data_IF_054483332482
#
_entry.id   IF_054483332482
#
_cell.length_a   1.000
_cell.length_b   1.000
_cell.length_c   1.000
_cell.angle_alpha   90.00
_cell.angle_beta   90.00
_cell.angle_gamma   90.00
#
_symmetry.space_group_name_H-M   'P 1'
#
loop_
_entity.id
_entity.type
_entity.pdbx_description
1 polymer ?
#
# COMPACT_ATOMS: atom_id res chain seq x y z
N UNK A 1 17.90 46.50 -27.33
CA UNK A 1 18.97 45.21 -27.24
C UNK A 1 18.62 44.41 -26.31
N UNK A 2 19.03 45.09 -25.21
CA UNK A 2 19.00 44.49 -23.55
C UNK A 2 17.84 44.00 -23.03
N UNK A 3 16.78 44.99 -23.26
CA UNK A 3 15.77 44.18 -22.76
C UNK A 3 15.28 42.89 -22.96
N UNK A 4 15.08 43.18 -24.58
CA UNK A 4 14.66 41.78 -25.01
C UNK A 4 15.62 40.50 -25.00
N UNK A 5 16.89 40.72 -24.82
CA UNK A 5 17.91 39.57 -24.24
C UNK A 5 17.58 39.19 -23.03
N UNK A 6 17.21 40.03 -21.80
CA UNK A 6 16.87 39.87 -20.67
C UNK A 6 15.40 38.92 -20.69
N UNK A 7 14.53 39.39 -21.44
CA UNK A 7 13.24 38.88 -21.55
C UNK A 7 13.18 37.45 -22.04
N UNK A 8 14.31 37.23 -22.79
CA UNK A 8 14.41 35.50 -23.66
C UNK A 8 15.06 34.64 -22.32
N UNK A 9 16.15 35.44 -21.83
CA UNK A 9 16.63 34.66 -20.75
C UNK A 9 15.67 34.18 -19.37
N UNK A 10 14.80 34.94 -19.26
CA UNK A 10 13.51 34.98 -18.37
C UNK A 10 12.72 34.14 -18.78
N UNK A 11 12.01 33.58 -19.90
CA UNK A 11 11.51 33.03 -20.32
C UNK A 11 12.13 31.64 -20.52
N UNK A 12 13.47 31.50 -20.87
CA UNK A 12 14.28 30.30 -20.57
C UNK A 12 14.62 29.99 -19.06
N UNK A 13 14.39 30.93 -18.52
CA UNK A 13 14.75 30.58 -16.95
C UNK A 13 13.52 29.73 -16.53
N UNK A 14 12.03 30.40 -16.33
CA UNK A 14 10.96 29.47 -16.04
C UNK A 14 10.53 28.56 -17.26
N UNK A 15 10.81 28.40 -18.10
CA UNK A 15 10.75 26.97 -19.09
C UNK A 15 11.63 25.73 -18.27
N UNK A 16 12.78 26.11 -17.78
CA UNK A 16 13.67 25.15 -17.44
C UNK A 16 13.14 24.69 -15.67
N UNK A 17 12.76 26.36 -14.99
CA UNK A 17 12.02 25.66 -13.59
C UNK A 17 10.53 24.66 -13.85
N UNK A 18 9.57 25.18 -14.93
CA UNK A 18 8.65 24.50 -15.04
C UNK A 18 9.34 22.90 -15.25
N UNK A 19 10.46 22.72 -16.10
CA UNK A 19 10.34 21.27 -16.61
C UNK A 19 11.41 20.81 -15.22
N UNK A 20 12.15 21.41 -13.98
CA UNK A 20 12.29 20.74 -13.07
C UNK A 20 11.30 20.28 -11.99
N UNK A 21 9.91 21.72 -12.24
CA UNK A 21 8.92 21.18 -11.44
C UNK A 21 8.13 19.49 -12.02
N UNK A 22 8.84 18.70 -12.37
CA UNK A 22 8.24 17.01 -12.70
C UNK A 22 6.61 17.20 -12.29
N UNK A 23 5.68 16.42 -13.10
CA UNK A 23 4.59 16.49 -12.05
C UNK A 23 4.43 15.70 -10.76
N UNK A 24 4.48 16.41 -9.84
CA UNK A 24 4.45 15.89 -8.22
C UNK A 24 3.36 15.04 -7.97
N UNK A 25 3.22 14.30 -7.91
CA UNK A 25 2.68 12.91 -7.70
C UNK A 25 2.05 13.43 -6.21
N UNK A 26 0.27 13.41 -6.57
CA UNK A 26 -0.46 14.08 -5.23
C UNK A 26 0.03 13.54 -3.85
N UNK A 27 1.32 14.48 -3.18
CA UNK A 27 1.61 13.21 -2.30
C UNK A 27 0.70 12.63 -1.36
N UNK A 28 1.11 10.87 -1.27
CA UNK A 28 0.67 10.33 -0.09
C UNK A 28 0.98 11.34 1.14
N UNK A 29 -0.29 11.32 2.41
CA UNK A 29 0.01 12.56 3.71
C UNK A 29 -0.32 11.44 4.75
N UNK A 30 0.94 10.86 5.28
CA UNK A 30 0.20 10.41 6.69
C UNK A 30 -1.00 10.79 7.54
N UNK A 31 -1.22 12.12 7.09
CA UNK A 31 -2.39 12.47 7.88
C UNK A 31 -3.42 12.88 7.01
N UNK A 32 -3.49 11.93 6.04
CA UNK A 32 -4.83 12.35 5.01
C UNK A 32 -6.13 11.45 5.76
N UNK A 33 -6.68 11.43 6.32
CA UNK A 33 -7.18 10.95 7.25
C UNK A 33 -7.56 11.96 8.52
N UNK A 34 -6.86 12.50 8.97
CA UNK A 34 -6.46 13.36 10.15
C UNK A 34 -7.65 14.22 10.62
N UNK A 35 -8.48 15.04 9.38
CA UNK A 35 -9.29 15.82 9.67
C UNK A 35 -10.82 14.81 9.76
N UNK A 36 -11.09 13.81 8.58
CA UNK A 36 -12.23 13.10 8.10
C UNK A 36 -12.66 11.91 8.64
N UNK A 37 -11.28 11.30 9.11
CA UNK A 37 -11.82 10.18 10.12
C UNK A 37 -10.41 9.53 10.47
N UNK A 38 -10.65 10.84 12.15
CA UNK A 38 -9.39 10.79 13.23
C UNK A 38 -8.83 9.42 13.78
N UNK A 39 -10.15 8.64 14.17
CA UNK A 39 -9.34 7.43 14.15
C UNK A 39 -9.38 6.11 13.29
N UNK A 40 -9.20 6.20 12.37
CA UNK A 40 -8.74 5.27 11.14
C UNK A 40 -7.47 4.42 11.51
N UNK A 41 -6.62 4.87 12.13
CA UNK A 41 -5.07 4.27 12.03
C UNK A 41 -5.77 3.22 13.57
N UNK A 42 -5.90 4.43 14.57
CA UNK A 42 -6.41 3.45 15.38
C UNK A 42 -7.23 2.32 15.70
N UNK A 43 -8.25 1.92 14.78
CA UNK A 43 -9.32 1.48 14.10
C UNK A 43 -8.44 0.16 13.90
N UNK A 44 -8.17 0.54 12.47
CA UNK A 44 -7.18 -0.67 11.87
C UNK A 44 -6.08 -1.43 12.73
N UNK A 45 -5.07 -0.25 13.75
CA UNK A 45 -4.20 -1.38 14.53
C UNK A 45 -4.83 -1.95 16.07
N UNK A 46 -5.91 -1.51 16.38
CA UNK A 46 -6.57 -2.57 17.58
C UNK A 46 -7.04 -3.56 16.13
N UNK A 47 -7.91 -3.93 15.45
CA UNK A 47 -8.12 -5.00 14.85
C UNK A 47 -7.65 -5.86 14.44
N UNK A 48 -6.33 -5.30 14.01
CA UNK A 48 -5.30 -6.00 13.41
C UNK A 48 -4.32 -6.82 14.61
N UNK A 49 -4.82 -5.82 15.59
CA UNK A 49 -3.94 -6.26 17.17
C UNK A 49 -4.47 -7.33 17.34
N UNK A 50 -5.71 -7.59 17.55
CA UNK A 50 -6.41 -8.57 18.04
C UNK A 50 -6.87 -9.51 17.07
N UNK A 51 -6.52 -9.69 15.80
CA UNK A 51 -6.33 -11.01 15.21
C UNK A 51 -4.95 -11.21 14.54
N UNK A 52 -3.59 -10.99 15.01
CA UNK A 52 -2.80 -11.29 14.98
C UNK A 52 -2.00 -11.90 16.78
N UNK A 53 -3.21 -10.88 17.45
CA UNK A 53 -2.96 -12.06 18.87
C UNK A 53 -3.38 -13.36 18.93
N UNK A 54 -5.20 -13.54 18.37
CA UNK A 54 -5.74 -14.72 18.07
C UNK A 54 -5.00 -15.89 17.61
N UNK A 55 -4.69 -15.04 16.01
CA UNK A 55 -3.54 -16.19 15.32
C UNK A 55 -2.54 -15.02 14.87
N UNK A 56 -1.34 -15.34 15.28
CA UNK A 56 -0.18 -15.04 15.23
C UNK A 56 0.40 -15.36 13.57
N UNK A 57 0.00 -16.29 12.50
CA UNK A 57 0.37 -16.53 11.47
C UNK A 57 -0.39 -15.31 9.96
N UNK A 58 -1.78 -14.77 10.50
CA UNK A 58 -2.37 -13.34 10.03
C UNK A 58 -1.29 -12.25 9.63
N UNK A 59 -0.35 -12.27 10.81
CA UNK A 59 0.71 -11.08 10.81
C UNK A 59 1.84 -10.88 9.27
N UNK A 60 2.00 -12.07 9.12
CA UNK A 60 2.45 -12.55 7.83
C UNK A 60 1.50 -12.61 6.48
N UNK A 61 -0.01 -13.61 7.02
CA UNK A 61 -0.86 -13.09 5.83
C UNK A 61 -1.29 -11.66 4.94
N UNK A 62 -1.41 -11.03 6.49
CA UNK A 62 -1.51 -9.30 6.39
C UNK A 62 -0.18 -8.74 5.14
N UNK A 63 0.50 -8.52 5.45
CA UNK A 63 1.90 -8.40 4.43
C UNK A 63 1.88 -8.97 3.22
N UNK A 64 1.83 -10.38 3.15
CA UNK A 64 1.36 -11.04 1.92
C UNK A 64 0.41 -10.64 1.16
N UNK A 65 -1.08 -10.09 1.43
CA UNK A 65 -1.80 -9.47 0.98
C UNK A 65 -1.59 -8.35 0.37
N UNK A 66 -1.78 -7.64 1.00
CA UNK A 66 -0.71 -5.89 0.58
C UNK A 66 0.13 -6.38 -0.88
N UNK A 67 1.26 -6.99 -0.36
CA UNK A 67 2.27 -7.37 -1.55
C UNK A 67 1.54 -8.01 -2.87
N UNK A 68 0.71 -8.67 -2.83
CA UNK A 68 -0.09 -9.29 -3.69
C UNK A 68 -0.92 -8.29 -4.71
N UNK A 69 -1.46 -7.42 -3.99
CA UNK A 69 -2.17 -6.17 -4.19
C UNK A 69 -1.13 -5.42 -5.26
N UNK A 70 -0.10 -5.08 -4.71
CA UNK A 70 0.63 -3.78 -5.20
C UNK A 70 1.39 -4.37 -6.68
N UNK A 71 1.86 -5.69 -6.66
CA UNK A 71 1.95 -6.39 -7.87
C UNK A 71 1.55 -6.63 -8.68
N UNK A 72 0.12 -6.82 -8.62
CA UNK A 72 -0.53 -6.85 -9.57
C UNK A 72 -1.44 -5.76 -10.17
N UNK A 73 -1.53 -5.11 -11.16
CA UNK A 73 -2.20 -3.69 -11.75
C UNK A 73 -1.75 -2.64 -10.46
N UNK A 74 -1.05 -2.72 -9.61
CA UNK A 74 -1.06 -1.59 -8.85
C UNK A 74 -1.84 -1.69 -7.24
N UNK A 75 -1.49 -0.84 -6.43
CA UNK A 75 -2.14 -1.43 -5.01
C UNK A 75 -3.07 -0.46 -4.73
N UNK A 76 -4.42 -0.83 -5.40
CA UNK A 76 -5.42 -0.11 -5.77
C UNK A 76 -6.55 -1.60 -5.20
N UNK A 77 -6.38 -2.52 -4.48
CA UNK A 77 -7.22 -3.02 -3.59
C UNK A 77 -8.23 -4.33 -4.50
N UNK A 78 -7.55 -4.20 -5.26
CA UNK A 78 -8.08 -5.29 -6.55
C UNK A 78 -8.03 -6.41 -6.56
N UNK A 79 -6.85 -6.69 -5.49
CA UNK A 79 -7.08 -8.25 -5.04
C UNK A 79 -8.36 -9.37 -4.39
N UNK A 80 -8.87 -7.91 -3.30
CA UNK A 80 -9.98 -8.20 -2.67
C UNK A 80 -11.71 -8.70 -3.18
N UNK A 81 -11.73 -8.29 -4.45
CA UNK A 81 -12.68 -8.46 -5.45
C UNK A 81 -13.07 -9.80 -5.37
N UNK A 82 -14.49 -9.73 -5.23
CA UNK A 82 -14.85 -11.43 -5.73
C UNK A 82 -15.31 -11.24 -7.14
N UNK A 83 -15.06 -12.66 -7.52
CA UNK A 83 -15.71 -12.93 -8.91
C UNK A 83 -17.16 -12.71 -8.75
N UNK A 84 -17.46 -11.99 -10.37
CA UNK A 84 -18.86 -11.73 -10.71
C UNK A 84 -18.97 -12.62 -12.16
N UNK A 85 -20.56 -12.99 -12.21
CA UNK A 85 -20.80 -13.46 -13.47
C UNK A 85 -20.45 -12.54 -14.56
N UNK A 86 -19.42 -13.28 -15.63
CA UNK A 86 -18.50 -12.88 -16.45
C UNK A 86 -17.31 -11.50 -16.09
N UNK A 87 -16.51 -11.90 -15.00
CA UNK A 87 -15.70 -11.08 -14.40
C UNK A 87 -15.18 -12.29 -13.44
N UNK A 88 -13.77 -12.87 -13.88
CA UNK A 88 -13.10 -13.36 -12.76
C UNK A 88 -12.00 -12.31 -12.21
N UNK A 89 -12.18 -11.85 -10.58
CA UNK A 89 -11.37 -11.61 -10.15
C UNK A 89 -9.81 -11.64 -9.90
N UNK A 90 -9.08 -11.13 -9.49
CA UNK A 90 -7.40 -11.62 -9.26
C UNK A 90 -7.60 -12.78 -8.02
N UNK A 91 -8.73 -12.36 -6.87
CA UNK A 91 -8.68 -13.36 -5.49
C UNK A 91 -8.51 -14.84 -6.26
N UNK A 92 -9.12 -14.85 -7.56
CA UNK A 92 -9.02 -16.73 -7.74
C UNK A 92 -7.99 -17.16 -8.42
N UNK A 93 -6.82 -16.44 -8.59
CA UNK A 93 -5.67 -16.32 -9.45
C UNK A 93 -4.97 -17.64 -9.01
N UNK A 94 -4.13 -18.18 -9.23
CA UNK A 94 -3.66 -19.69 -8.38
C UNK A 94 -2.55 -18.95 -7.66
N UNK A 95 -1.48 -17.93 -7.95
CA UNK A 95 -0.76 -17.68 -7.08
C UNK A 95 -1.86 -16.98 -5.78
N UNK A 96 -2.80 -16.37 -5.93
CA UNK A 96 -3.70 -15.66 -4.74
C UNK A 96 -4.67 -16.43 -3.53
N UNK A 97 -4.59 -18.24 -4.55
CA UNK A 97 -5.37 -19.24 -3.30
C UNK A 97 -4.72 -19.49 -2.06
N UNK A 98 -3.84 -18.89 -1.62
CA UNK A 98 -2.89 -19.34 -0.37
C UNK A 98 -3.36 -17.87 0.44
N UNK A 99 -3.69 -16.73 -0.06
CA UNK A 99 -3.86 -15.45 0.62
C UNK A 99 -5.13 -15.48 1.80
N UNK A 100 -4.89 -14.90 2.82
CA UNK A 100 -5.68 -14.94 4.09
C UNK A 100 -5.67 -13.76 4.67
N UNK A 101 -6.43 -13.66 5.63
CA UNK A 101 -6.45 -12.44 6.32
C UNK A 101 -7.77 -11.69 5.57
N UNK A 102 -8.57 -11.86 4.84
CA UNK A 102 -9.55 -11.32 3.68
C UNK A 102 -10.67 -10.70 5.19
N UNK A 103 -11.13 -11.67 5.77
CA UNK A 103 -12.24 -11.49 7.10
C UNK A 103 -11.42 -10.30 7.68
N UNK A 104 -10.28 -10.33 8.14
CA UNK A 104 -9.86 -8.61 8.95
C UNK A 104 -9.83 -7.45 8.33
N UNK A 105 -9.80 -7.51 7.16
CA UNK A 105 -9.76 -6.27 5.78
C UNK A 105 -11.22 -5.80 5.82
N UNK A 106 -12.41 -7.07 6.02
CA UNK A 106 -13.79 -6.57 5.95
C UNK A 106 -14.24 -6.28 7.03
N UNK A 107 -13.83 -6.74 8.72
CA UNK A 107 -14.19 -6.13 9.46
C UNK A 107 -13.85 -5.27 9.88
N UNK A 108 -12.42 -4.30 9.25
CA UNK A 108 -12.08 -3.17 9.92
C UNK A 108 -12.90 -2.02 8.93
N UNK A 109 -13.11 -2.42 7.46
CA UNK A 109 -14.44 -1.59 6.60
C UNK A 109 -15.35 -1.53 7.18
N UNK A 110 -16.12 -2.31 7.46
CA UNK A 110 -16.70 -2.51 8.18
C UNK A 110 -17.22 -1.69 9.59
N UNK A 111 -16.05 -1.77 10.28
CA UNK A 111 -16.46 -0.83 11.50
C UNK A 111 -15.83 0.43 11.00
N UNK A 112 -15.07 0.86 10.10
CA UNK A 112 -14.23 2.49 9.26
C UNK A 112 -15.95 2.70 8.83
N UNK A 113 -16.65 1.90 7.86
CA UNK A 113 -18.10 2.98 7.42
C UNK A 113 -19.10 3.07 8.42
N UNK A 114 -18.93 2.62 9.40
CA UNK A 114 -19.78 2.75 10.71
C UNK A 114 -19.34 4.05 11.35
N UNK A 115 -18.21 4.50 11.06
CA UNK A 115 -17.42 5.63 11.28
C UNK A 115 -17.55 6.94 10.95
N UNK A 116 -17.25 6.45 9.50
CA UNK A 116 -16.31 7.26 8.71
C UNK A 116 -17.44 7.16 7.20
N UNK A 117 -17.94 7.03 7.14
CA UNK A 117 -19.11 6.21 5.29
C UNK A 117 -18.54 7.01 4.35
N UNK A 118 -17.54 6.25 3.60
CA UNK A 118 -17.29 6.38 2.28
C UNK A 118 -16.32 7.70 2.55
N UNK A 119 -15.12 7.38 3.39
CA UNK A 119 -13.88 8.44 3.59
C UNK A 119 -12.49 7.16 3.28
N UNK A 120 -12.46 5.88 3.92
CA UNK A 120 -11.16 5.18 4.08
C UNK A 120 -11.11 4.28 3.04
N UNK A 121 -10.35 4.10 2.07
CA UNK A 121 -9.77 3.24 0.83
C UNK A 121 -9.99 1.85 1.57
N UNK A 122 -10.00 1.20 0.65
CA UNK A 122 -9.47 -0.79 1.12
C UNK A 122 -7.90 -0.71 0.60
N UNK A 123 -7.42 0.08 0.03
CA UNK A 123 -5.92 -0.10 -0.62
C UNK A 123 -5.55 0.44 0.47
N UNK A 124 -6.00 1.75 1.12
CA UNK A 124 -5.23 2.31 2.22
C UNK A 124 -5.43 1.44 3.48
N UNK A 125 -6.31 0.18 3.64
CA UNK A 125 -6.57 -0.33 4.85
C UNK A 125 -5.47 -1.70 4.37
N UNK A 126 -5.27 -2.01 3.61
CA UNK A 126 -4.26 -3.20 3.37
C UNK A 126 -2.81 -2.28 3.86
N UNK A 127 -2.51 -1.20 3.27
CA UNK A 127 -1.36 -0.81 3.88
C UNK A 127 -1.33 -0.36 4.97
N UNK A 128 -2.00 0.45 5.85
CA UNK A 128 -2.44 0.15 7.49
C UNK A 128 -1.63 -0.99 8.33
N UNK A 129 -2.77 -1.96 7.28
CA UNK A 129 -2.72 -3.45 8.04
C UNK A 129 -1.78 -4.56 7.80
N UNK A 130 -0.94 -4.00 7.01
CA UNK A 130 0.34 -4.78 6.76
C UNK A 130 1.42 -4.09 7.42
N UNK A 131 1.24 -2.74 7.91
CA UNK A 131 2.30 -2.14 8.45
C UNK A 131 2.05 -2.27 9.57
N UNK A 132 0.67 -2.44 10.58
CA UNK A 132 0.36 -2.31 12.10
C UNK A 132 0.77 -4.34 12.57
N UNK A 133 0.39 -5.12 11.05
CA UNK A 133 1.19 -6.67 11.50
C UNK A 133 2.38 -6.79 11.76
N UNK A 134 3.46 -6.14 10.94
CA UNK A 134 4.99 -6.02 10.85
C UNK A 134 5.31 -5.63 12.38
N UNK A 135 4.47 -4.52 12.60
CA UNK A 135 4.51 -4.33 14.24
C UNK A 135 4.69 -5.12 15.30
N UNK A 136 3.50 -5.70 14.91
CA UNK A 136 3.44 -7.17 15.91
C UNK A 136 4.36 -8.15 15.99
N UNK A 137 4.88 -8.55 15.02
CA UNK A 137 5.85 -9.74 14.82
C UNK A 137 7.24 -9.47 14.46
N UNK A 138 7.87 -10.18 15.18
CA UNK A 138 9.71 -9.77 14.85
C UNK A 138 10.03 -11.16 13.89
N UNK A 139 9.79 -12.21 13.38
CA UNK A 139 10.18 -13.14 12.96
C UNK A 139 10.05 -13.70 10.98
N UNK A 140 10.89 -14.13 10.25
CA UNK A 140 10.90 -14.39 8.90
C UNK A 140 10.93 -16.02 9.10
N UNK A 141 10.60 -16.52 7.68
CA UNK A 141 10.38 -18.06 7.52
C UNK A 141 10.61 -18.49 6.04
N UNK A 142 10.77 -17.94 4.92
CA UNK A 142 10.42 -18.52 3.57
C UNK A 142 11.89 -18.99 2.33
N UNK A 143 11.66 -19.74 1.61
CA UNK A 143 12.69 -20.53 1.05
C UNK A 143 13.59 -19.53 -0.21
N UNK A 144 12.66 -18.75 -0.50
CA UNK A 144 12.57 -17.71 -1.69
C UNK A 144 13.96 -16.77 -0.97
N UNK A 145 14.28 -16.79 0.39
CA UNK A 145 15.01 -16.40 1.33
C UNK A 145 16.62 -16.92 0.84
N UNK A 146 16.97 -17.83 0.61
CA UNK A 146 18.04 -18.40 0.67
C UNK A 146 18.44 -18.20 -1.03
N UNK A 147 17.56 -17.56 -2.17
CA UNK A 147 18.84 -17.13 -3.43
C UNK A 147 18.96 -15.38 -3.34
N UNK A 148 18.29 -15.01 -2.34
CA UNK A 148 19.01 -13.44 -1.97
C UNK A 148 20.34 -13.74 -1.32
N UNK A 149 20.40 -14.94 -0.72
CA UNK A 149 21.93 -15.41 0.06
C UNK A 149 22.82 -16.03 -0.76
N UNK A 150 22.80 -16.84 -1.93
CA UNK A 150 23.53 -17.41 -2.96
C UNK A 150 23.68 -16.20 -4.12
N UNK A 151 22.91 -15.22 -4.28
CA UNK A 151 23.15 -14.14 -5.67
C UNK A 151 24.39 -13.52 -5.24
N UNK A 152 25.51 -13.38 -6.17
CA UNK A 152 26.60 -12.48 -5.19
C UNK A 152 25.74 -10.66 -5.76
N UNK A 153 24.61 -10.36 -5.95
CA UNK A 153 23.95 -9.54 -6.42
C UNK A 153 23.77 -8.71 -4.95
N UNK A 154 23.00 -9.85 -4.15
CA UNK A 154 21.90 -9.34 -2.92
C UNK A 154 22.90 -9.93 -1.67
N UNK A 155 23.80 -10.81 -2.04
CA UNK A 155 24.52 -11.58 -0.44
C UNK A 155 24.84 -10.47 -0.05
N UNK A 156 25.21 -9.30 -0.31
CA UNK A 156 25.83 -8.08 0.29
C UNK A 156 25.27 -7.87 1.40
N UNK A 157 24.08 -7.36 0.89
CA UNK A 157 22.49 -6.82 1.48
C UNK A 157 22.16 -7.88 2.63
N UNK A 158 22.21 -8.79 2.07
CA UNK A 158 21.85 -9.69 3.33
C UNK A 158 22.29 -10.20 4.26
N UNK A 159 23.87 -10.15 3.91
CA UNK A 159 24.93 -10.06 5.41
C UNK A 159 24.50 -8.66 6.20
N UNK A 160 24.41 -7.61 5.31
CA UNK A 160 24.53 -6.29 6.29
C UNK A 160 22.86 -6.45 7.23
N UNK A 161 22.01 -7.21 6.66
CA UNK A 161 20.46 -6.79 7.43
C UNK A 161 20.85 -7.89 8.38
N UNK A 162 21.35 -9.35 8.53
CA UNK A 162 21.52 -9.72 9.21
C UNK A 162 22.30 -9.69 10.32
N UNK A 163 23.61 -8.50 10.08
CA UNK A 163 24.13 -7.91 11.27
C UNK A 163 24.09 -6.97 11.70
N UNK A 164 22.93 -6.19 11.27
CA UNK A 164 22.45 -4.92 11.53
C UNK A 164 20.67 -4.56 11.06
N UNK A 165 20.05 -5.21 12.25
CA UNK A 165 18.68 -5.36 12.44
C UNK A 165 17.90 -4.12 12.51
N UNK A 166 19.08 -2.82 13.10
CA UNK A 166 18.49 -1.42 12.82
C UNK A 166 18.14 -1.06 11.30
N UNK A 167 19.50 -1.62 10.53
CA UNK A 167 19.38 -1.09 9.03
C UNK A 167 19.02 -1.85 8.76
N UNK A 168 18.28 -2.98 8.73
CA UNK A 168 16.86 -3.88 8.12
C UNK A 168 15.66 -3.56 8.38
N UNK A 169 15.18 -2.93 9.43
CA UNK A 169 13.82 -1.97 9.54
C UNK A 169 14.09 -0.99 8.92
N UNK A 170 15.27 -0.14 8.92
CA UNK A 170 14.89 1.15 7.97
C UNK A 170 14.74 1.02 6.46
N UNK A 171 15.58 0.31 6.26
CA UNK A 171 15.49 -0.25 4.44
C UNK A 171 14.06 -0.90 4.76
N UNK A 172 13.80 -2.13 5.18
CA UNK A 172 12.49 -2.32 4.72
C UNK A 172 11.34 -1.45 5.00
N UNK A 173 11.18 -0.19 5.53
CA UNK A 173 9.89 0.28 5.88
C UNK A 173 10.18 1.52 4.14
N UNK A 174 11.62 1.84 3.93
CA UNK A 174 11.90 2.62 2.82
C UNK A 174 10.77 1.45 1.86
N UNK A 175 11.45 -0.14 1.34
CA UNK A 175 10.85 -0.65 0.74
C UNK A 175 9.41 -0.89 0.61
N UNK A 176 8.78 -1.06 1.47
CA UNK A 176 7.30 -1.15 2.35
C UNK A 176 7.06 0.38 1.55
N UNK A 177 6.92 1.65 1.90
CA UNK A 177 6.95 2.84 1.75
C UNK A 177 7.01 2.94 0.09
N UNK A 178 7.75 2.61 -0.57
CA UNK A 178 7.78 2.28 -2.26
C UNK A 178 6.99 1.22 -2.57
N UNK A 179 6.66 0.28 -2.42
CA UNK A 179 5.72 -0.50 -2.82
C UNK A 179 4.44 -0.17 -2.63
N UNK A 180 3.80 0.57 -1.36
CA UNK A 180 2.65 0.70 -1.41
C UNK A 180 2.78 2.02 -2.32
N UNK A 181 2.83 2.50 -3.23
CA UNK A 181 2.95 3.69 -4.48
C UNK A 181 3.05 3.03 -5.62
N UNK A 182 2.92 2.13 -5.79
CA UNK A 182 2.66 1.64 -7.12
C UNK A 182 1.81 1.73 -8.06
N UNK A 183 1.35 2.45 -8.32
CA UNK A 183 0.45 2.76 -9.44
C UNK A 183 -1.04 3.16 -9.01
N UNK A 184 -0.84 3.69 -8.10
CA UNK A 184 -2.30 4.22 -7.24
C UNK A 184 -3.17 5.64 -7.95
N UNK A 185 -4.39 4.58 -7.79
CA UNK A 185 -5.72 5.42 -8.43
C UNK A 185 -5.85 6.56 -7.09
N UNK A 186 -5.39 8.12 -7.70
CA UNK A 186 -5.64 9.18 -6.71
C UNK A 186 -7.11 10.16 -7.86
N UNK A 187 -8.14 10.75 -6.75
CA UNK A 187 -8.92 11.47 -7.43
C UNK A 187 -10.37 10.85 -8.33
N UNK A 188 -10.41 11.01 -9.58
CA UNK A 188 -11.41 10.21 -10.30
C UNK A 188 -11.10 8.79 -10.60
N UNK A 189 -9.74 8.63 -11.05
CA UNK A 189 -9.38 7.42 -11.33
C UNK A 189 -10.02 5.79 -10.77
N UNK A 190 -10.55 5.94 -9.26
CA UNK A 190 -10.88 5.04 -8.80
C UNK A 190 -12.03 5.60 -7.85
N UNK A 191 -12.26 4.91 -6.68
CA UNK A 191 -13.56 5.33 -5.63
C UNK A 191 -13.31 4.50 -5.01
N UNK A 192 -13.72 5.05 -3.25
CA UNK A 192 -14.13 5.21 -2.33
C UNK A 192 -15.03 3.67 -2.35
N UNK A 193 -14.52 1.93 -1.90
CA UNK A 193 -15.76 1.39 -1.84
C UNK A 193 -16.41 0.95 -0.82
N UNK A 194 -17.82 0.98 -0.59
CA UNK A 194 -18.54 0.68 0.76
C UNK A 194 -18.38 -0.87 1.52
N UNK A 195 -17.82 -1.60 0.34
CA UNK A 195 -17.34 -3.06 0.73
C UNK A 195 -16.17 -3.22 0.03
N UNK A 196 -15.11 -4.11 0.27
CA UNK A 196 -13.90 -3.87 -0.16
C UNK A 196 -13.89 -5.60 -0.81
N UNK A 197 -15.35 -6.17 -1.01
CA UNK A 197 -15.40 -7.43 -1.99
C UNK A 197 -16.08 -7.42 -3.36
N UNK A 198 -16.55 -6.10 -3.57
CA UNK A 198 -17.58 -5.70 -4.46
C UNK A 198 -17.29 -4.31 -4.81
N UNK A 199 -17.26 -4.00 -6.25
CA UNK A 199 -17.53 -2.52 -7.17
C UNK A 199 -19.16 -1.96 -6.48
N UNK A 200 -18.77 -0.57 -6.47
CA UNK A 200 -20.06 0.10 -5.80
C UNK A 200 -20.84 -0.02 -7.45
N UNK A 201 -22.08 0.09 -6.94
CA UNK A 201 -22.71 0.05 -8.58
C UNK A 201 -23.14 1.84 -9.03
N UNK A 202 -23.21 1.78 -10.21
CA UNK A 202 -23.36 3.31 -10.89
C UNK A 202 -24.55 4.03 -10.36
N UNK A 203 -24.38 5.25 -10.00
CA UNK A 203 -25.94 5.87 -9.03
C UNK A 203 -26.73 6.57 -10.40
N UNK A 204 -26.57 6.22 -11.50
CA UNK A 204 -26.99 6.98 -13.00
C UNK A 204 -28.41 6.31 -13.14
#
# INVERSE_FOLDING_TARGET
>A
MGAVKNLVKLLILVEVAVALAGPGVAALSMDYYGMNCPFAEYIVRNIVGEAVMGDPTLAAGLLRLHFHDCFVQGCDASVLLDSTPGSKAEKDALANKSLRGFEVIDKIKDTLEAQCPGVVTCADILALAARDAVLMRRRGLVSSDQTLYESPETQRLVNMFAMNQGYFFYAFTQGMGKMGQIDLKEGDRGEVRKSCRVVNKPSW
#
